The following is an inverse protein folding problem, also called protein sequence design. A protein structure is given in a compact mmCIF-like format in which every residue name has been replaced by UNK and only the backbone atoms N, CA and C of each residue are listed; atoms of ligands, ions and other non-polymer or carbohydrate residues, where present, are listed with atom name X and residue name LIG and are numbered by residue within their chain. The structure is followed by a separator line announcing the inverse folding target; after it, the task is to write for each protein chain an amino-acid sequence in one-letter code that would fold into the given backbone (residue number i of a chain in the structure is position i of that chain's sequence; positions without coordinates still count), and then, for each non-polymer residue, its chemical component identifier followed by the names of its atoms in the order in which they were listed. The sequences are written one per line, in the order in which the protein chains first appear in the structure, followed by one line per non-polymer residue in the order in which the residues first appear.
data_IF_613796267640
#
_entry.id   IF_613796267640
#
_cell.length_a   1.000
_cell.length_b   1.000
_cell.length_c   1.000
_cell.angle_alpha   90.00
_cell.angle_beta   90.00
_cell.angle_gamma   90.00
#
_symmetry.space_group_name_H-M   'P 1'
#
loop_
_entity.id
_entity.type
_entity.pdbx_description
1 polymer ?
#
# COMPACT_ATOMS: atom_id res chain seq x y z
N UNK A 1 -10.01 -10.61 4.37
CA UNK A 1 -10.18 -9.02 5.63
C UNK A 1 -10.83 -9.74 5.91
N UNK A 2 -12.43 -9.14 7.34
CA UNK A 2 -13.79 -8.83 7.69
C UNK A 2 -13.57 -7.46 7.44
N UNK A 3 -14.73 -7.09 6.50
CA UNK A 3 -14.86 -5.83 6.31
C UNK A 3 -16.51 -5.84 7.31
N UNK A 4 -16.14 -4.39 8.53
CA UNK A 4 -17.68 -4.05 8.82
C UNK A 4 -18.88 -3.48 8.11
N UNK A 5 -20.13 -4.63 8.66
CA UNK A 5 -21.09 -4.04 7.87
C UNK A 5 -21.46 -4.94 6.87
N UNK A 6 -20.07 -5.75 6.52
CA UNK A 6 -20.62 -6.65 5.34
C UNK A 6 -20.41 -8.51 5.85
N UNK A 7 -21.33 -8.96 5.82
CA UNK A 7 -21.02 -10.79 6.01
C UNK A 7 -21.57 -11.54 5.40
N UNK A 8 -20.68 -13.03 4.94
CA UNK A 8 -20.94 -13.98 4.12
C UNK A 8 -21.93 -14.58 4.65
N UNK A 9 -22.93 -15.19 4.05
CA UNK A 9 -24.10 -16.01 4.51
C UNK A 9 -23.47 -16.96 5.22
N UNK A 10 -22.28 -18.02 4.56
CA UNK A 10 -22.29 -19.05 5.42
C UNK A 10 -21.97 -19.10 6.15
N UNK A 11 -21.00 -17.69 7.17
CA UNK A 11 -20.47 -17.13 8.17
C UNK A 11 -21.99 -16.96 9.00
N UNK A 12 -22.82 -16.54 8.69
CA UNK A 12 -24.63 -16.38 9.54
C UNK A 12 -25.11 -17.84 10.07
N UNK A 13 -25.31 -18.25 8.81
CA UNK A 13 -25.06 -19.63 8.69
C UNK A 13 -24.35 -20.57 10.18
N UNK A 14 -23.45 -20.61 10.03
CA UNK A 14 -21.96 -20.91 11.44
C UNK A 14 -22.29 -20.59 12.81
N UNK A 15 -22.96 -18.46 12.52
CA UNK A 15 -23.18 -18.18 14.01
C UNK A 15 -24.62 -18.93 14.00
N UNK A 16 -25.73 -19.64 13.96
CA UNK A 16 -26.81 -20.13 14.24
C UNK A 16 -27.97 -19.02 13.76
N UNK A 17 -27.99 -18.07 12.75
CA UNK A 17 -28.69 -17.51 11.92
C UNK A 17 -29.81 -17.65 11.25
N UNK A 18 -31.06 -18.15 11.49
CA UNK A 18 -31.92 -18.76 10.52
C UNK A 18 -32.45 -18.00 9.13
N UNK A 19 -32.23 -18.32 8.35
CA UNK A 19 -32.73 -17.96 7.00
C UNK A 19 -33.88 -17.18 7.38
N UNK A 20 -35.05 -17.61 8.12
CA UNK A 20 -35.91 -16.65 8.78
C UNK A 20 -35.95 -15.22 8.82
N UNK A 21 -35.00 -15.51 9.59
CA UNK A 21 -34.23 -13.74 10.13
C UNK A 21 -33.32 -13.00 8.77
N UNK A 22 -33.11 -13.72 8.12
CA UNK A 22 -32.06 -13.12 7.43
C UNK A 22 -33.45 -12.38 5.39
N UNK A 23 -34.20 -12.87 5.94
CA UNK A 23 -35.48 -12.63 4.58
C UNK A 23 -36.19 -11.65 6.09
N UNK A 24 -36.19 -11.63 7.08
CA UNK A 24 -37.02 -10.01 7.76
C UNK A 24 -35.88 -8.99 7.47
N UNK A 25 -34.88 -9.26 7.63
CA UNK A 25 -33.56 -8.45 7.92
C UNK A 25 -33.56 -7.40 6.50
N UNK A 26 -34.13 -8.35 5.54
CA UNK A 26 -33.73 -7.47 3.79
C UNK A 26 -35.17 -7.15 3.34
N UNK A 27 -35.96 -7.73 4.18
CA UNK A 27 -37.83 -7.17 4.15
C UNK A 27 -37.82 -5.87 4.73
N UNK A 28 -37.47 -5.76 6.05
CA UNK A 28 -37.37 -4.22 6.52
C UNK A 28 -35.88 -3.45 6.03
N UNK A 29 -35.51 -3.71 4.77
CA UNK A 29 -34.38 -2.82 4.69
C UNK A 29 -32.79 -3.08 5.69
N UNK A 30 -33.05 -3.57 6.62
CA UNK A 30 -32.01 -3.59 8.06
C UNK A 30 -30.54 -4.16 7.21
N UNK A 31 -30.46 -5.31 5.85
CA UNK A 31 -29.34 -5.55 4.74
C UNK A 31 -29.91 -5.13 4.05
N UNK A 32 -28.78 -5.08 2.84
CA UNK A 32 -28.99 -5.63 1.28
C UNK A 32 -28.45 -6.75 1.03
N UNK A 33 -29.02 -7.34 -0.14
CA UNK A 33 -28.17 -9.17 -0.62
C UNK A 33 -27.31 -8.61 -1.67
N UNK A 34 -26.32 -8.93 -1.61
CA UNK A 34 -25.04 -8.65 -2.55
C UNK A 34 -24.07 -10.48 -2.21
N UNK A 35 -25.22 -11.35 -3.71
CA UNK A 35 -24.76 -12.27 -3.01
C UNK A 35 -23.09 -12.46 -3.51
N UNK A 36 -22.71 -13.54 -2.78
CA UNK A 36 -23.13 -13.93 -1.66
C UNK A 36 -23.14 -13.79 -0.24
N UNK A 37 -23.10 -12.11 0.01
CA UNK A 37 -22.99 -10.97 1.23
C UNK A 37 -24.29 -10.76 1.51
N UNK A 38 -24.12 -10.13 2.87
CA UNK A 38 -25.53 -8.85 3.12
C UNK A 38 -24.55 -7.81 3.55
N UNK A 39 -25.46 -6.44 3.16
CA UNK A 39 -24.39 -5.47 3.52
C UNK A 39 -25.43 -4.74 4.32
N UNK A 40 -25.37 -3.94 5.71
CA UNK A 40 -25.93 -3.00 6.30
C UNK A 40 -25.16 -1.83 5.66
N UNK A 41 -25.92 -0.83 6.30
CA UNK A 41 -26.08 0.66 6.00
C UNK A 41 -24.54 0.90 6.60
N UNK A 42 -23.99 0.45 7.41
CA UNK A 42 -22.56 0.99 7.88
C UNK A 42 -21.36 0.40 7.46
N UNK A 43 -21.98 -0.86 6.28
CA UNK A 43 -21.01 -1.08 4.98
C UNK A 43 -20.15 -0.20 4.13
N UNK A 44 -19.06 -0.20 3.65
CA UNK A 44 -17.82 1.24 3.06
C UNK A 44 -18.70 1.06 1.66
N UNK A 45 -19.37 2.08 1.01
CA UNK A 45 -20.06 2.21 -0.12
C UNK A 45 -19.05 1.56 -1.41
N UNK A 46 -17.57 1.64 -1.07
CA UNK A 46 -16.81 1.34 -2.32
C UNK A 46 -16.60 -0.37 -2.58
N UNK A 47 -16.43 -0.71 -1.15
CA UNK A 47 -16.57 -1.94 -1.52
C UNK A 47 -17.81 -2.80 -1.70
N UNK A 48 -19.39 -2.23 -1.09
CA UNK A 48 -20.32 -2.77 -1.66
C UNK A 48 -20.63 -2.65 -3.08
N UNK A 49 -20.08 -1.65 -3.82
CA UNK A 49 -20.50 -1.07 -5.29
C UNK A 49 -19.70 -2.33 -6.02
N UNK A 50 -17.99 -2.21 -5.52
CA UNK A 50 -17.20 -3.42 -6.43
C UNK A 50 -17.62 -4.98 -6.01
N UNK A 51 -18.38 -5.40 -4.97
CA UNK A 51 -18.82 -6.65 -4.65
C UNK A 51 -19.96 -7.17 -5.44
N UNK A 52 -20.69 -5.90 -5.64
CA UNK A 52 -22.00 -5.92 -6.61
C UNK A 52 -21.58 -6.39 -8.00
N UNK A 53 -20.47 -5.44 -8.68
CA UNK A 53 -19.58 -5.79 -10.05
C UNK A 53 -19.24 -6.94 -9.67
N UNK A 54 -18.86 -7.47 -8.84
CA UNK A 54 -18.68 -9.57 -8.79
C UNK A 54 -16.90 -9.21 -8.91
N UNK A 55 -16.53 -8.32 -8.03
CA UNK A 55 -14.88 -7.80 -8.63
C UNK A 55 -15.03 -7.85 -6.73
N UNK A 56 -13.25 -8.36 -6.42
CA UNK A 56 -12.84 -7.85 -4.74
C UNK A 56 -12.24 -6.94 -4.89
N UNK A 57 -11.61 -5.88 -4.06
CA UNK A 57 -10.41 -5.11 -4.48
C UNK A 57 -8.86 -5.64 -3.68
N UNK A 58 -7.68 -5.86 -4.15
CA UNK A 58 -6.44 -6.15 -4.69
C UNK A 58 -4.91 -5.29 -4.64
N UNK A 59 -4.39 -5.76 -4.91
CA UNK A 59 -2.97 -4.98 -5.39
C UNK A 59 -3.00 -3.95 -4.08
N UNK A 60 -2.94 -2.66 -4.73
CA UNK A 60 -2.95 -1.12 -4.03
C UNK A 60 -3.85 -1.07 -3.21
N UNK A 61 -5.46 -1.08 -3.72
CA UNK A 61 -6.38 -0.96 -3.08
C UNK A 61 -6.40 -1.84 -1.66
N UNK A 62 -6.39 -3.35 -2.16
CA UNK A 62 -6.24 -4.60 -1.15
C UNK A 62 -5.07 -4.15 0.38
N UNK A 63 -3.95 -3.82 -0.59
CA UNK A 63 -3.12 -3.57 0.86
C UNK A 63 -3.48 -2.59 1.57
N UNK A 64 -4.05 -1.13 0.78
CA UNK A 64 -4.47 0.34 1.17
C UNK A 64 -5.63 -0.61 2.37
N UNK A 65 -6.76 -1.64 2.33
CA UNK A 65 -6.98 -2.18 3.12
C UNK A 65 -6.43 -2.51 4.56
N UNK A 66 -5.48 -3.37 3.96
CA UNK A 66 -5.01 -4.26 5.11
C UNK A 66 -4.11 -3.35 5.72
N UNK A 67 -4.36 -1.63 5.42
CA UNK A 67 -3.74 -0.62 6.12
C UNK A 67 -2.03 -0.35 5.95
N UNK A 68 -1.89 -0.81 4.89
CA UNK A 68 -0.46 -0.65 4.22
C UNK A 68 0.08 0.40 3.69
N UNK A 69 0.80 1.02 3.71
CA UNK A 69 1.64 2.19 2.89
C UNK A 69 1.44 1.77 1.70
N UNK A 70 0.74 3.10 0.94
CA UNK A 70 -0.13 2.66 -0.80
C UNK A 70 0.22 3.98 -1.27
N UNK A 71 1.35 4.43 -2.46
CA UNK A 71 1.42 5.07 -3.44
C UNK A 71 0.28 5.61 -3.77
N UNK A 72 0.02 6.41 -4.15
CA UNK A 72 -1.11 7.43 -5.34
C UNK A 72 -1.21 6.23 -6.56
N UNK A 73 -2.08 5.90 -6.88
CA UNK A 73 -2.16 5.30 -8.40
C UNK A 73 -3.48 5.92 -8.86
N UNK A 74 -3.51 5.42 -9.97
CA UNK A 74 -4.56 5.51 -11.11
C UNK A 74 -5.45 3.92 -11.02
N UNK A 75 -6.67 4.16 -11.10
CA UNK A 75 -7.81 2.79 -11.24
C UNK A 75 -8.05 2.50 -10.18
N UNK A 76 -8.73 1.47 -9.97
CA UNK A 76 -9.31 0.24 -8.86
C UNK A 76 -8.74 -0.99 -9.12
N UNK A 77 -8.08 -1.31 -8.26
CA UNK A 77 -6.93 -2.83 -8.26
C UNK A 77 -8.09 -3.71 -7.88
N UNK A 78 -8.52 -4.64 -8.77
CA UNK A 78 -9.21 -6.06 -8.27
C UNK A 78 -9.21 -7.30 -9.41
N UNK A 79 -9.78 -8.08 -8.18
CA UNK A 79 -9.64 -9.43 -8.86
C UNK A 79 -10.73 -10.06 -8.45
N UNK A 80 -11.14 -11.29 -9.75
CA UNK A 80 -12.39 -12.13 -9.40
C UNK A 80 -11.93 -13.32 -10.21
N UNK A 81 -12.60 -14.81 -9.92
CA UNK A 81 -12.67 -15.97 -9.69
C UNK A 81 -12.79 -16.18 -11.67
N UNK A 82 -11.96 -17.15 -11.92
CA UNK A 82 -11.86 -17.87 -13.34
C UNK A 82 -13.56 -18.37 -13.32
N UNK A 83 -14.08 -18.82 -12.93
CA UNK A 83 -15.77 -18.83 -12.89
C UNK A 83 -16.73 -18.18 -13.39
N UNK A 84 -16.31 -16.75 -12.85
CA UNK A 84 -17.34 -15.41 -13.55
C UNK A 84 -16.41 -14.89 -14.47
N UNK A 85 -15.54 -15.43 -15.57
CA UNK A 85 -15.41 -14.80 -16.41
C UNK A 85 -15.82 -15.13 -17.76
N UNK A 86 -16.98 -16.04 -17.49
CA UNK A 86 -17.51 -16.51 -19.19
C UNK A 86 -18.37 -14.74 -19.95
N UNK A 87 -18.57 -14.04 -18.94
CA UNK A 87 -19.04 -13.01 -19.90
C UNK A 87 -18.23 -12.08 -19.77
N UNK A 88 -17.37 -12.32 -20.58
CA UNK A 88 -16.51 -10.76 -21.43
C UNK A 88 -16.19 -9.48 -21.16
N UNK A 89 -17.32 -9.24 -20.42
CA UNK A 89 -17.91 -7.92 -20.38
C UNK A 89 -16.79 -6.52 -19.24
N UNK A 90 -16.45 -7.14 -18.66
CA UNK A 90 -15.17 -6.59 -17.34
C UNK A 90 -14.27 -5.94 -17.98
N UNK A 91 -13.44 -6.79 -19.31
CA UNK A 91 -12.27 -6.10 -19.82
C UNK A 91 -12.35 -4.36 -20.50
N UNK A 92 -12.19 -3.81 -19.57
CA UNK A 92 -12.53 -2.42 -19.94
C UNK A 92 -13.63 -1.85 -19.15
N UNK A 93 -14.29 -2.94 -18.44
CA UNK A 93 -15.11 -2.18 -18.01
C UNK A 93 -15.39 -1.00 -16.75
N UNK A 94 -15.58 0.17 -17.81
CA UNK A 94 -15.09 1.46 -16.83
C UNK A 94 -16.29 1.69 -15.43
N UNK A 95 -15.94 1.72 -14.04
CA UNK A 95 -17.20 1.39 -12.55
C UNK A 95 -17.85 2.84 -13.35
N UNK A 96 -18.97 2.06 -12.94
CA UNK A 96 -20.19 3.05 -13.62
C UNK A 96 -20.73 3.58 -12.24
N UNK A 97 -20.98 4.60 -11.71
CA UNK A 97 -21.65 5.54 -10.31
C UNK A 97 -22.69 4.46 -9.97
N UNK A 98 -22.75 3.96 -9.04
CA UNK A 98 -23.64 3.23 -8.51
C UNK A 98 -24.42 3.99 -7.20
N UNK A 99 -25.88 4.13 -8.23
CA UNK A 99 -26.81 4.80 -7.06
C UNK A 99 -26.76 3.87 -5.72
N UNK A 100 -26.45 4.81 -4.61
CA UNK A 100 -27.44 4.17 -3.33
C UNK A 100 -28.91 4.24 -3.49
N UNK A 101 -29.58 3.24 -2.70
CA UNK A 101 -31.21 3.60 -2.18
C UNK A 101 -31.87 5.10 -1.86
N UNK A 102 -31.01 5.85 -1.29
CA UNK A 102 -31.26 7.43 -0.56
C UNK A 102 -30.67 7.88 -2.13
N UNK A 103 -30.58 7.95 -3.33
CA UNK A 103 -30.22 8.47 -4.38
C UNK A 103 -29.03 8.96 -4.52
N UNK A 104 -28.17 9.32 -3.37
CA UNK A 104 -26.65 9.23 -3.32
C UNK A 104 -26.31 8.62 -4.39
N UNK A 105 -25.06 9.23 -5.30
CA UNK A 105 -24.26 9.11 -6.27
C UNK A 105 -23.09 7.97 -5.55
N UNK A 106 -22.86 6.85 -5.37
CA UNK A 106 -21.31 6.63 -5.13
C UNK A 106 -20.52 6.37 -5.72
N UNK A 107 -20.10 7.73 -6.33
CA UNK A 107 -18.63 7.88 -7.27
C UNK A 107 -17.84 6.91 -6.65
N UNK A 108 -17.48 5.88 -7.28
CA UNK A 108 -16.16 5.55 -7.29
C UNK A 108 -15.41 6.79 -7.88
N UNK A 109 -14.60 7.43 -7.71
CA UNK A 109 -14.08 8.53 -8.24
C UNK A 109 -14.42 8.54 -9.48
N UNK A 110 -14.59 9.55 -10.35
CA UNK A 110 -15.35 9.85 -11.61
C UNK A 110 -14.61 9.10 -12.48
N UNK A 111 -14.91 7.85 -13.14
CA UNK A 111 -14.08 7.06 -14.00
C UNK A 111 -12.68 6.81 -14.26
N UNK A 112 -12.57 6.11 -12.60
CA UNK A 112 -11.94 5.38 -12.54
C UNK A 112 -12.01 3.67 -13.03
N UNK A 113 -10.71 3.59 -14.08
CA UNK A 113 -10.86 2.50 -14.75
C UNK A 113 -10.91 1.09 -13.74
N UNK A 114 -11.11 -0.17 -14.17
CA UNK A 114 -10.93 -1.56 -13.28
C UNK A 114 -9.60 -2.18 -13.56
N UNK A 115 -8.28 -1.88 -13.03
CA UNK A 115 -7.59 -2.82 -12.66
C UNK A 115 -7.36 -4.31 -13.01
N UNK A 116 -7.89 -5.17 -13.82
CA UNK A 116 -7.84 -6.78 -13.16
C UNK A 116 -6.91 -7.74 -13.52
N UNK A 117 -6.82 -7.92 -11.90
CA UNK A 117 -5.65 -9.12 -11.73
C UNK A 117 -5.37 -10.05 -12.10
N UNK A 118 -4.68 -10.99 -12.23
CA UNK A 118 -4.17 -12.27 -12.64
C UNK A 118 -2.82 -12.96 -11.68
N UNK A 119 -2.55 -14.10 -11.50
CA UNK A 119 -3.27 -15.06 -11.69
C UNK A 119 -5.24 -15.35 -11.06
N UNK A 120 -5.84 -15.13 -12.20
CA UNK A 120 -7.34 -15.53 -11.11
C UNK A 120 -7.52 -17.03 -10.68
N UNK A 121 -8.15 -17.16 -8.99
CA UNK A 121 -8.66 -18.40 -8.77
C UNK A 121 -9.88 -19.05 -9.01
N UNK A 122 -9.70 -20.51 -9.39
CA UNK A 122 -10.70 -20.86 -9.80
C UNK A 122 -12.38 -19.94 -9.09
N UNK A 123 -12.15 -20.25 -7.77
CA UNK A 123 -13.39 -19.89 -6.92
C UNK A 123 -12.79 -18.70 -6.11
N UNK A 124 -13.44 -18.05 -5.54
CA UNK A 124 -13.62 -17.32 -4.32
C UNK A 124 -12.38 -17.95 -3.16
N UNK A 125 -11.00 -17.09 -2.73
CA UNK A 125 -10.09 -17.97 -2.11
C UNK A 125 -10.65 -18.08 -0.43
N UNK A 126 -11.72 -17.41 -0.17
CA UNK A 126 -12.24 -17.00 1.40
C UNK A 126 -13.89 -16.60 1.02
N UNK A 127 -14.59 -16.45 2.15
CA UNK A 127 -15.32 -15.80 2.54
C UNK A 127 -15.64 -14.07 2.79
N UNK A 128 -14.16 -13.81 3.13
CA UNK A 128 -14.08 -12.06 3.40
C UNK A 128 -14.31 -11.39 1.56
N UNK A 129 -14.55 -9.95 1.87
CA UNK A 129 -14.74 -9.33 0.84
C UNK A 129 -13.23 -8.46 0.55
N UNK A 130 -12.47 -8.92 0.99
CA UNK A 130 -11.01 -8.54 0.82
C UNK A 130 -10.20 -9.79 0.96
N UNK A 131 -9.37 -10.09 0.40
CA UNK A 131 -8.26 -11.56 -0.06
C UNK A 131 -7.61 -11.11 1.08
N UNK A 132 -6.88 -12.48 1.52
CA UNK A 132 -5.84 -12.56 2.30
C UNK A 132 -4.35 -12.08 1.63
N UNK A 133 -3.65 -11.47 3.01
CA UNK A 133 -2.99 -10.31 2.59
C UNK A 133 -1.46 -11.06 1.59
N UNK A 134 -1.25 -12.57 1.46
CA UNK A 134 -0.67 -13.04 0.43
C UNK A 134 -0.57 -12.97 -1.15
N UNK A 135 -2.22 -12.97 -1.10
CA UNK A 135 -2.93 -12.97 -2.25
C UNK A 135 -2.86 -11.73 -3.16
N UNK A 136 -2.75 -10.53 -1.89
CA UNK A 136 -2.91 -8.93 -2.54
C UNK A 136 -1.19 -8.58 -2.74
N UNK A 137 -0.44 -8.95 -2.01
CA UNK A 137 0.87 -8.89 -2.53
C UNK A 137 1.43 -9.67 -3.55
N UNK A 138 0.91 -10.65 -3.81
CA UNK A 138 1.39 -11.43 -5.29
C UNK A 138 0.89 -10.69 -6.25
N UNK A 139 -0.56 -10.29 -6.34
CA UNK A 139 -0.92 -9.19 -7.42
C UNK A 139 -0.40 -8.25 -7.24
N UNK A 140 -0.09 -7.66 -6.38
CA UNK A 140 1.02 -6.33 -6.26
C UNK A 140 2.53 -6.83 -7.15
N UNK A 141 2.78 -7.68 -7.04
CA UNK A 141 4.01 -8.19 -7.36
C UNK A 141 4.26 -8.20 -8.74
N UNK A 142 3.28 -9.23 -9.17
CA UNK A 142 2.96 -9.06 -10.89
C UNK A 142 2.63 -8.20 -11.16
N UNK A 143 2.15 -6.95 -10.98
CA UNK A 143 1.57 -5.42 -11.89
C UNK A 143 2.30 -4.93 -11.56
N UNK A 144 3.15 -4.37 -10.82
CA UNK A 144 3.54 -3.13 -10.12
C UNK A 144 5.28 -3.05 -10.43
N UNK A 145 5.68 -1.96 -10.65
CA UNK A 145 7.51 -1.81 -10.58
C UNK A 145 7.91 -2.40 -9.36
N UNK A 146 9.14 -3.27 -9.25
CA UNK A 146 9.63 -4.25 -8.22
C UNK A 146 9.71 -2.78 -6.73
N UNK A 147 10.06 -1.05 -7.39
CA UNK A 147 10.29 -0.42 -6.15
C UNK A 147 8.79 -0.25 -5.64
N UNK A 148 7.97 -0.03 -6.23
CA UNK A 148 6.18 -0.14 -5.18
C UNK A 148 6.17 -1.12 -4.96
N UNK A 149 6.57 -2.35 -5.40
CA UNK A 149 5.89 -3.76 -4.65
C UNK A 149 7.09 -3.85 -3.08
N UNK A 150 8.21 -3.41 -3.34
CA UNK A 150 8.87 -3.50 -2.03
C UNK A 150 8.02 -2.49 -1.08
N UNK A 151 7.70 -1.55 -1.07
CA UNK A 151 6.71 -0.12 -0.24
C UNK A 151 5.78 -1.35 0.20
N UNK A 152 5.11 -2.50 -0.52
CA UNK A 152 3.93 -2.94 0.38
C UNK A 152 4.36 -4.24 0.92
N UNK A 153 5.35 -4.65 0.54
CA UNK A 153 5.96 -6.28 1.26
C UNK A 153 6.87 -5.21 2.69
N UNK A 154 7.53 -4.29 2.59
CA UNK A 154 8.35 -3.42 3.65
C UNK A 154 7.46 -2.91 5.22
N UNK A 155 6.19 -2.58 3.89
CA UNK A 155 5.41 -2.20 4.84
C UNK A 155 4.50 -3.38 5.35
N UNK A 156 4.35 -4.29 5.27
CA UNK A 156 3.72 -5.12 5.84
C UNK A 156 4.61 -5.79 6.70
N UNK A 157 5.82 -6.17 6.32
CA UNK A 157 6.88 -6.27 7.58
C UNK A 157 7.05 -5.59 8.39
N UNK A 158 7.09 -4.04 8.77
CA UNK A 158 7.41 -3.13 9.43
C UNK A 158 6.04 -3.36 10.38
N UNK A 159 4.84 -3.24 10.16
CA UNK A 159 3.34 -3.43 10.44
C UNK A 159 3.12 -4.74 11.18
N UNK A 160 4.26 -5.22 11.02
CA UNK A 160 3.90 -7.20 11.67
C UNK A 160 2.91 -7.60 11.13
N UNK A 161 2.28 -7.30 10.07
CA UNK A 161 1.29 -8.01 9.60
C UNK A 161 1.97 -8.99 8.40
N UNK A 162 3.07 -9.25 8.30
CA UNK A 162 3.63 -10.28 7.82
C UNK A 162 4.84 -10.68 8.43
N UNK A 163 5.26 -11.74 8.59
CA UNK A 163 6.73 -12.14 8.72
C UNK A 163 7.67 -12.72 7.71
N UNK A 164 8.56 -12.07 7.91
CA UNK A 164 10.10 -12.65 7.00
C UNK A 164 9.56 -14.24 6.51
N UNK A 165 9.78 -15.00 7.19
CA UNK A 165 9.41 -16.37 6.51
C UNK A 165 7.71 -16.27 5.35
N UNK A 166 6.89 -15.72 5.60
CA UNK A 166 5.44 -15.37 4.98
C UNK A 166 5.56 -14.96 3.66
N UNK A 167 6.66 -13.18 3.91
CA UNK A 167 7.45 -13.22 2.56
C UNK A 167 8.06 -13.66 1.66
N UNK A 168 8.66 -14.39 2.06
CA UNK A 168 9.78 -15.42 1.67
C UNK A 168 8.74 -16.64 0.46
N UNK A 169 8.04 -17.13 1.66
CA UNK A 169 7.06 -17.92 0.72
C UNK A 169 6.34 -17.28 -0.43
N UNK A 170 5.86 -16.14 0.00
CA UNK A 170 5.08 -15.09 -1.25
C UNK A 170 5.90 -15.27 -2.26
N UNK A 171 7.04 -14.71 -2.25
CA UNK A 171 8.37 -14.41 -2.80
C UNK A 171 8.54 -16.05 -3.90
N UNK A 172 8.89 -17.07 -2.80
CA UNK A 172 9.26 -18.25 -3.97
C UNK A 172 7.97 -18.86 -4.90
N UNK A 173 7.22 -18.71 -4.63
CA UNK A 173 5.85 -18.47 -5.89
C UNK A 173 6.09 -17.76 -7.31
N UNK A 174 6.91 -16.46 -7.01
CA UNK A 174 7.29 -15.37 -8.10
C UNK A 174 7.82 -16.19 -9.11
N UNK A 175 7.99 -15.27 -10.28
CA UNK A 175 8.79 -15.65 -11.34
C UNK A 175 9.98 -14.85 -11.07
N UNK A 176 11.74 -15.62 -11.71
CA UNK A 176 12.66 -15.52 -10.72
C UNK A 176 13.03 -13.62 -11.20
N UNK A 177 12.37 -13.17 -12.39
CA UNK A 177 12.60 -11.88 -12.72
C UNK A 177 11.87 -10.75 -11.75
N UNK A 178 11.10 -11.31 -10.75
CA UNK A 178 10.52 -10.71 -9.66
C UNK A 178 11.03 -10.69 -7.88
N UNK A 179 11.29 -11.86 -8.31
CA UNK A 179 12.01 -12.79 -6.84
C UNK A 179 13.49 -11.88 -6.53
N UNK A 180 14.10 -11.75 -7.52
CA UNK A 180 15.52 -12.22 -7.23
C UNK A 180 15.68 -10.39 -6.81
N UNK A 181 15.15 -9.47 -7.36
CA UNK A 181 15.39 -8.00 -7.05
C UNK A 181 14.42 -8.14 -5.28
N UNK A 182 13.25 -8.28 -5.37
CA UNK A 182 12.38 -8.00 -3.92
C UNK A 182 12.93 -9.50 -2.84
N UNK A 183 13.88 -10.09 -3.51
CA UNK A 183 14.55 -10.82 -2.02
C UNK A 183 15.69 -9.41 -0.96
N UNK A 184 15.55 -8.39 -1.40
CA UNK A 184 16.64 -7.37 -0.67
C UNK A 184 15.30 -6.50 -0.09
N UNK A 185 13.99 -7.05 0.06
CA UNK A 185 13.28 -5.92 0.73
C UNK A 185 13.33 -6.22 2.59
N UNK A 186 13.22 -5.26 3.42
CA UNK A 186 13.76 -4.94 4.92
C UNK A 186 12.73 -5.10 5.37
N UNK A 187 12.57 -4.94 7.01
CA UNK A 187 11.69 -4.51 8.14
C UNK A 187 11.78 -3.46 8.97
N UNK A 188 13.29 -2.94 8.28
CA UNK A 188 13.67 -1.79 9.24
C UNK A 188 13.45 -0.26 8.50
N UNK A 189 12.61 -0.14 6.95
CA UNK A 189 11.97 1.10 6.97
C UNK A 189 11.03 1.42 7.62
N UNK A 190 10.79 2.51 8.25
CA UNK A 190 9.56 3.15 9.06
C UNK A 190 8.51 3.99 7.81
N UNK A 191 8.70 4.42 6.88
CA UNK A 191 7.53 5.25 5.81
C UNK A 191 8.38 4.39 4.31
N UNK A 192 6.43 4.64 3.85
CA UNK A 192 6.84 4.25 2.17
C UNK A 192 7.92 5.25 1.29
N UNK A 193 7.59 6.23 1.87
CA UNK A 193 8.71 7.87 1.48
C UNK A 193 10.62 7.17 0.94
N UNK A 194 10.84 6.58 2.42
CA UNK A 194 11.97 5.85 2.79
C UNK A 194 12.16 4.79 2.02
N UNK A 195 11.25 3.71 2.10
CA UNK A 195 11.54 2.43 1.02
C UNK A 195 12.20 3.07 -0.37
N UNK A 196 10.57 3.85 -1.26
CA UNK A 196 11.18 4.67 -2.54
C UNK A 196 12.33 5.15 -2.82
N UNK A 197 12.58 6.24 -1.80
CA UNK A 197 14.29 6.75 -2.18
C UNK A 197 15.17 5.65 -2.02
N UNK A 198 14.80 4.75 -0.96
CA UNK A 198 16.51 3.80 -0.57
C UNK A 198 16.32 2.96 -1.82
N UNK A 199 15.06 2.47 -2.24
CA UNK A 199 15.06 1.68 -3.61
C UNK A 199 15.57 2.17 -5.14
N UNK A 200 15.28 3.40 -5.18
CA UNK A 200 15.82 3.95 -6.00
C UNK A 200 17.39 4.47 -6.16
N UNK A 201 17.94 4.55 -5.00
CA UNK A 201 19.29 4.85 -4.83
C UNK A 201 20.41 3.52 -4.87
N UNK A 202 19.73 2.34 -4.60
CA UNK A 202 20.51 0.96 -4.50
C UNK A 202 19.87 0.60 -6.16
N UNK A 203 18.92 0.81 -6.84
CA UNK A 203 19.18 0.57 -8.39
C UNK A 203 20.01 1.25 -9.04
N UNK A 204 20.67 2.27 -8.81
CA UNK A 204 21.21 2.70 -9.60
C UNK A 204 22.90 2.69 -8.53
N UNK A 205 22.95 1.74 -7.71
CA UNK A 205 24.22 1.37 -6.85
C UNK A 205 24.76 2.49 -6.31
N UNK A 206 24.40 3.33 -5.79
CA UNK A 206 24.52 4.53 -4.94
C UNK A 206 24.66 4.23 -3.41
N UNK A 207 26.25 4.43 -2.89
CA UNK A 207 25.93 3.63 -1.39
C UNK A 207 25.32 4.55 -0.18
N UNK A 208 23.57 3.83 -0.38
CA UNK A 208 22.94 4.00 1.11
C UNK A 208 22.34 3.43 1.93
N UNK A 209 22.50 3.54 3.56
CA UNK A 209 22.50 3.06 4.55
C UNK A 209 20.88 3.30 4.82
N UNK A 210 20.25 2.71 5.41
CA UNK A 210 18.96 3.06 6.40
C UNK A 210 18.92 2.95 7.65
N UNK A 211 18.07 4.07 8.46
CA UNK A 211 18.24 3.80 9.64
C UNK A 211 19.94 3.62 10.57
N UNK A 212 20.74 4.71 9.92
CA UNK A 212 21.75 5.03 10.13
C UNK A 212 21.62 5.74 11.60
N UNK A 213 22.76 5.07 13.32
CA UNK A 213 22.18 5.97 14.24
C UNK A 213 23.25 7.30 14.25
N UNK A 214 22.71 8.40 14.77
CA UNK A 214 23.37 9.67 15.27
C UNK A 214 24.32 9.17 15.98
N UNK A 215 25.45 10.59 15.41
CA UNK A 215 26.82 10.43 16.37
C UNK A 215 26.76 9.73 17.76
N UNK A 216 25.82 10.66 18.44
CA UNK A 216 24.98 10.65 20.40
C UNK A 216 24.41 9.23 20.30
N UNK A 217 24.20 8.60 19.31
CA UNK A 217 23.80 6.97 19.59
C UNK A 217 22.48 6.71 19.84
N UNK A 218 21.66 8.65 20.14
CA UNK A 218 20.08 8.50 20.57
C UNK A 218 19.22 8.27 19.57
N UNK A 219 19.28 9.17 18.41
CA UNK A 219 18.36 9.03 17.02
C UNK A 219 18.89 8.31 15.78
N UNK A 220 18.12 8.53 14.99
CA UNK A 220 18.12 7.28 13.65
C UNK A 220 17.70 8.60 12.55
N UNK A 221 19.15 8.64 11.71
CA UNK A 221 18.99 8.83 10.08
C UNK A 221 17.85 8.00 9.64
N UNK A 222 16.90 8.58 8.47
CA UNK A 222 16.23 7.04 8.08
C UNK A 222 16.95 6.77 7.15
N UNK A 223 18.06 7.97 6.04
CA UNK A 223 19.10 7.58 4.83
C UNK A 223 19.92 8.22 5.23
N UNK A 224 21.34 7.34 5.02
CA UNK A 224 22.77 7.72 4.95
C UNK A 224 23.68 7.55 3.48
N UNK A 225 23.64 8.45 2.75
CA UNK A 225 24.08 8.36 1.66
C UNK A 225 25.57 8.35 1.92
N UNK A 226 26.35 7.73 1.32
CA UNK A 226 27.70 7.65 0.69
C UNK A 226 28.39 7.90 2.40
N UNK A 227 28.92 8.61 2.50
CA UNK A 227 29.23 9.02 4.35
C UNK A 227 28.68 10.22 4.88
N UNK A 228 28.35 11.40 4.39
CA UNK A 228 27.86 12.78 4.76
C UNK A 228 26.95 13.35 4.48
N UNK A 229 25.71 12.50 3.78
CA UNK A 229 24.54 13.24 3.08
C UNK A 229 23.18 12.71 3.83
N UNK A 230 22.11 12.96 4.95
CA UNK A 230 21.27 12.76 5.06
C UNK A 230 20.10 12.80 4.65
N UNK A 231 19.80 12.23 4.36
CA UNK A 231 17.68 11.90 3.82
C UNK A 231 16.91 11.37 4.33
N UNK A 232 16.27 12.58 5.15
CA UNK A 232 15.16 12.51 5.50
C UNK A 232 13.76 12.29 5.14
N UNK A 233 12.89 11.73 5.55
CA UNK A 233 11.79 11.29 4.40
C UNK A 233 10.62 11.43 5.32
N UNK A 234 10.04 12.59 5.12
CA UNK A 234 9.03 12.63 5.88
C UNK A 234 7.37 11.96 5.41
N UNK A 235 6.77 11.51 6.57
CA UNK A 235 5.62 10.80 6.13
C UNK A 235 4.21 11.77 6.13
N UNK A 236 3.41 11.57 5.35
CA UNK A 236 2.10 12.05 5.60
C UNK A 236 1.70 12.50 7.30
N UNK A 237 1.52 11.81 7.95
CA UNK A 237 0.86 11.51 9.48
C UNK A 237 1.51 12.56 10.29
N UNK A 238 2.49 12.89 10.12
CA UNK A 238 3.27 14.16 11.19
C UNK A 238 3.44 15.33 10.77
N UNK A 239 2.49 15.95 10.46
CA UNK A 239 2.48 17.15 9.63
C UNK A 239 1.59 18.09 10.81
N UNK A 240 1.36 17.86 11.75
CA UNK A 240 0.17 18.80 12.94
C UNK A 240 0.66 18.86 14.34
N UNK A 241 2.00 18.89 14.53
CA UNK A 241 2.53 18.49 15.98
C UNK A 241 3.25 19.69 16.28
N UNK A 242 3.48 20.96 16.97
CA UNK A 242 4.04 21.96 16.88
C UNK A 242 5.30 21.78 17.47
N UNK A 243 5.40 20.73 18.78
CA UNK A 243 6.36 19.97 19.37
C UNK A 243 7.67 19.14 18.24
N UNK A 244 6.91 18.44 17.60
CA UNK A 244 7.62 17.76 16.39
C UNK A 244 8.65 18.74 15.52
N UNK A 245 8.12 19.40 15.07
CA UNK A 245 8.67 20.69 14.13
C UNK A 245 9.53 21.14 14.78
N UNK A 246 9.48 21.19 16.28
CA UNK A 246 10.92 22.26 16.77
C UNK A 246 12.07 20.89 17.26
N UNK A 247 11.64 20.06 17.23
CA UNK A 247 12.51 18.66 17.74
C UNK A 247 12.83 18.26 16.30
N UNK A 248 12.23 18.53 15.21
CA UNK A 248 12.86 18.21 13.93
C UNK A 248 13.99 19.22 12.97
N UNK A 249 13.55 20.30 13.56
CA UNK A 249 14.74 21.68 13.86
C UNK A 249 16.02 21.70 14.63
N UNK A 250 16.11 20.91 15.54
CA UNK A 250 16.66 20.59 16.51
C UNK A 250 17.77 19.52 15.61
N UNK A 251 17.00 18.12 15.40
CA UNK A 251 17.95 17.35 14.54
C UNK A 251 18.86 18.12 13.50
N UNK A 252 18.00 18.87 12.70
CA UNK A 252 18.87 18.83 11.15
C UNK A 252 20.00 19.79 12.11
N UNK A 253 20.01 20.94 12.94
CA UNK A 253 21.24 21.81 13.30
C UNK A 253 22.00 20.70 13.81
N UNK A 254 22.06 19.81 14.86
CA UNK A 254 22.73 19.16 15.30
C UNK A 254 23.49 18.03 14.38
N UNK A 255 22.79 17.71 13.39
CA UNK A 255 23.63 16.82 11.87
C UNK A 255 24.66 17.66 11.23
N UNK A 256 23.69 18.90 10.96
CA UNK A 256 24.67 20.27 10.49
C UNK A 256 25.94 20.67 11.07
N UNK A 257 25.87 20.83 12.15
CA UNK A 257 26.59 21.28 13.20
C UNK A 257 28.12 19.84 13.04
N UNK A 258 27.52 18.41 12.78
CA UNK A 258 28.54 17.79 12.51
C UNK A 258 29.04 17.24 11.62
N UNK A 259 29.01 18.43 10.18
CA UNK A 259 29.16 18.50 9.43
C UNK A 259 28.66 17.59 8.04
N UNK A 260 27.57 17.36 8.91
CA UNK A 260 26.29 16.21 7.74
C UNK A 260 25.77 17.48 7.06
N UNK A 261 25.22 16.90 5.44
CA UNK A 261 24.41 17.77 4.81
C UNK A 261 22.96 16.79 5.14
N UNK A 262 22.01 17.87 5.42
CA UNK A 262 20.59 17.43 5.76
C UNK A 262 20.03 17.65 4.50
N UNK A 263 18.71 16.79 3.48
CA UNK A 263 18.13 17.01 3.03
C UNK A 263 16.72 16.23 3.59
N UNK A 264 15.44 16.98 3.52
CA UNK A 264 14.11 16.89 4.24
C UNK A 264 12.91 16.29 2.37
N UNK A 265 12.79 15.54 2.58
CA UNK A 265 12.00 15.18 1.25
C UNK A 265 10.46 14.87 1.74
N UNK A 266 9.45 15.19 1.55
CA UNK A 266 8.20 15.49 2.08
C UNK A 266 7.23 14.55 0.91
N UNK A 267 6.58 13.60 1.25
CA UNK A 267 5.49 13.09 1.00
C UNK A 267 4.77 13.12 -0.80
N UNK A 268 4.86 14.70 -1.51
CA UNK A 268 4.18 15.18 -2.21
C UNK A 268 5.79 15.09 -3.09
N UNK A 269 7.33 15.40 -2.87
CA UNK A 269 8.38 15.39 -3.54
C UNK A 269 8.39 13.91 -4.09
N UNK A 270 8.19 12.79 -3.35
CA UNK A 270 8.68 10.69 -3.54
C UNK A 270 7.51 10.87 -4.51
N UNK A 271 5.98 11.11 -4.18
CA UNK A 271 4.77 10.24 -4.77
C UNK A 271 4.23 11.10 -5.61
N UNK A 272 3.96 12.74 -5.55
CA UNK A 272 4.04 13.00 -6.88
C UNK A 272 4.63 13.76 -7.73
N UNK A 273 5.84 14.52 -7.26
CA UNK A 273 6.57 14.98 -8.01
C UNK A 273 8.43 14.66 -8.30
N UNK A 274 8.03 13.03 -8.58
CA UNK A 274 9.07 12.13 -7.97
C UNK A 274 9.80 12.67 -9.20
N UNK A 275 9.76 12.71 -10.73
CA UNK A 275 10.98 12.83 -11.49
C UNK A 275 11.25 14.22 -10.95
N UNK A 276 11.05 15.21 -10.98
CA UNK A 276 11.35 16.55 -10.49
C UNK A 276 12.32 16.69 -9.52
N UNK A 277 12.00 15.54 -8.55
CA UNK A 277 12.72 15.34 -6.40
C UNK A 277 13.89 14.64 -7.68
N UNK A 278 14.24 13.76 -8.44
CA UNK A 278 15.03 12.56 -8.31
C UNK A 278 15.83 12.94 -9.68
N UNK A 279 15.63 14.00 -10.14
CA UNK A 279 16.72 15.28 -11.00
C UNK A 279 17.67 16.40 -10.07
N UNK A 280 17.24 16.72 -9.11
CA UNK A 280 17.82 17.26 -8.00
C UNK A 280 18.67 16.34 -7.28
N UNK A 281 18.15 15.41 -6.88
CA UNK A 281 19.09 14.52 -6.50
C UNK A 281 20.12 13.95 -6.66
N UNK A 282 19.83 13.41 -8.40
CA UNK A 282 20.76 12.99 -9.48
C UNK A 282 21.65 14.60 -9.36
N UNK A 283 21.47 15.88 -9.45
CA UNK A 283 22.58 17.02 -9.39
C UNK A 283 23.43 17.18 -8.67
N UNK A 284 23.01 16.91 -6.78
CA UNK A 284 23.75 16.46 -5.90
C UNK A 284 24.58 15.16 -5.77
N UNK A 285 24.40 14.34 -6.08
CA UNK A 285 25.05 12.98 -6.54
C UNK A 285 25.93 13.41 -7.14
N UNK A 286 25.98 14.06 -8.45
CA UNK A 286 27.03 14.25 -9.27
C UNK A 286 28.43 15.25 -8.68
N UNK A 287 28.13 15.69 -7.35
CA UNK A 287 29.09 16.37 -7.15
C UNK A 287 29.94 15.98 -6.35
N UNK A 288 29.25 14.42 -6.09
CA UNK A 288 30.72 13.67 -5.43
C UNK A 288 30.64 14.26 -3.46
N UNK A 289 30.00 14.93 -3.36
CA UNK A 289 30.66 15.59 -1.87
C UNK A 289 29.90 14.76 -0.93
N UNK A 290 29.05 13.59 -1.34
CA UNK A 290 28.56 12.90 0.24
C UNK A 290 29.63 11.70 -0.05
N UNK A 291 30.48 11.47 -0.52
CA UNK A 291 31.73 10.98 -0.33
C UNK A 291 32.65 10.99 0.26
N UNK A 292 32.25 12.36 0.93
CA UNK A 292 33.54 12.93 1.39
C UNK A 292 33.01 12.79 2.70
N UNK A 293 33.85 12.15 4.03
CA UNK A 293 34.04 12.28 5.25
C UNK A 293 32.88 13.52 6.06
N UNK A 294 31.99 13.60 7.25
CA UNK A 294 31.63 15.10 7.90
C UNK A 294 32.73 15.99 8.22
N UNK A 295 32.24 16.96 7.83
CA UNK A 295 33.73 17.87 8.34
C UNK A 295 33.00 18.37 9.63
N UNK A 296 34.12 17.98 10.56
CA UNK A 296 34.66 18.67 12.11
C UNK A 296 34.70 19.43 12.02
#
# INVERSE_FOLDING_TARGET
MHIKGIEHRARLRAQGVEQSVVRRWLRNGVVSSIQPWYATAEAPPGIVALLRLGVRPTCLDGASLHGLWTPPHPGTHVFRPRLLSADGELSGAKAQPVRSRDGTIITLAEEQDLVLHGPAPRSWPTDDPVPELDLVLRHAALCLPVATSAVLFESALHRRRLTRHEADRILAALPQRIRRPLSRIRADAESGTETTVRWWMESRQFPVRPQVLFPDGRRRMDLLVGRSWVIECDSREHHDDPLSYAEDRSRDLYLTSRGYRVTRLSWEQVFVRWEETREMLLAILRRGEHLEPPRR
#
